data_IF_570892764507
#
_entry.id   IF_570892764507
#
_cell.length_a   1.000
_cell.length_b   1.000
_cell.length_c   1.000
_cell.angle_alpha   90.00
_cell.angle_beta   90.00
_cell.angle_gamma   90.00
#
_symmetry.space_group_name_H-M   'P 1'
#
loop_
_entity.id
_entity.type
_entity.pdbx_description
1 polymer ?
#
# COMPACT_ATOMS: atom_id res chain seq x y z
N UNK A 1 -41.51 -7.95 22.20
CA UNK A 1 -40.06 -8.46 21.49
C UNK A 1 -40.23 -9.07 20.39
N UNK A 2 -39.87 -7.93 19.44
CA UNK A 2 -39.81 -8.55 17.81
C UNK A 2 -38.80 -9.77 17.48
N UNK A 3 -39.09 -10.59 17.42
CA UNK A 3 -38.32 -11.60 16.75
C UNK A 3 -38.03 -11.41 15.02
N UNK A 4 -37.13 -10.59 14.85
CA UNK A 4 -37.22 -10.88 13.30
C UNK A 4 -37.79 -12.35 12.33
N UNK A 5 -38.57 -12.05 11.89
CA UNK A 5 -38.59 -13.56 11.02
C UNK A 5 -37.22 -14.31 10.92
N UNK A 6 -37.08 -15.51 10.81
CA UNK A 6 -35.63 -16.11 9.96
C UNK A 6 -35.20 -15.31 8.65
N UNK A 7 -36.00 -15.16 7.90
CA UNK A 7 -36.05 -14.66 6.60
C UNK A 7 -34.98 -13.52 6.66
N UNK A 8 -35.69 -12.27 7.96
CA UNK A 8 -35.42 -11.21 7.98
C UNK A 8 -33.72 -11.46 8.52
N UNK A 9 -33.38 -12.54 9.34
CA UNK A 9 -32.12 -12.29 9.63
C UNK A 9 -30.98 -13.06 8.63
N UNK A 10 -31.52 -13.42 7.94
CA UNK A 10 -30.83 -14.31 6.67
C UNK A 10 -30.98 -13.23 5.89
N UNK A 11 -31.69 -12.40 5.42
CA UNK A 11 -31.17 -11.08 4.53
C UNK A 11 -30.61 -9.86 4.87
N UNK A 12 -30.61 -9.90 6.52
CA UNK A 12 -29.11 -9.43 6.87
C UNK A 12 -28.05 -9.16 7.10
N UNK A 13 -28.01 -11.11 7.31
CA UNK A 13 -26.28 -11.46 7.06
C UNK A 13 -25.92 -11.41 5.47
N UNK A 14 -26.95 -11.84 4.72
CA UNK A 14 -26.35 -11.77 3.21
C UNK A 14 -26.00 -10.31 3.06
N UNK A 15 -26.45 -8.99 3.68
CA UNK A 15 -26.30 -7.45 3.36
C UNK A 15 -25.26 -7.10 4.15
N UNK A 16 -24.79 -7.71 4.76
CA UNK A 16 -23.44 -7.58 5.73
C UNK A 16 -22.34 -8.69 4.81
N UNK A 17 -22.55 -9.80 4.21
CA UNK A 17 -21.27 -10.24 3.56
C UNK A 17 -21.39 -9.32 2.35
N UNK A 18 -22.38 -9.12 1.73
CA UNK A 18 -21.57 -8.26 0.45
C UNK A 18 -21.06 -6.71 0.26
N UNK A 19 -21.63 -6.43 1.77
CA UNK A 19 -20.78 -5.21 2.41
C UNK A 19 -19.60 -5.60 2.20
N UNK A 20 -19.08 -6.30 3.13
CA UNK A 20 -17.59 -7.06 3.44
C UNK A 20 -17.12 -7.47 2.11
N UNK A 21 -17.73 -8.07 0.91
CA UNK A 21 -17.00 -8.35 -0.10
C UNK A 21 -16.54 -6.83 -0.76
N UNK A 22 -17.67 -6.20 -0.97
CA UNK A 22 -17.31 -5.29 -1.83
C UNK A 22 -16.11 -4.10 -1.19
N UNK A 23 -16.06 -4.43 0.65
CA UNK A 23 -15.03 -3.45 0.65
C UNK A 23 -14.20 -4.26 0.66
N UNK A 24 -13.64 -5.17 0.70
CA UNK A 24 -12.55 -6.03 0.50
C UNK A 24 -11.96 -6.10 -1.43
N UNK A 25 -13.39 -6.08 -2.14
CA UNK A 25 -12.19 -5.82 -3.39
C UNK A 25 -11.85 -4.41 -3.85
N UNK A 26 -12.47 -3.49 -3.61
CA UNK A 26 -11.75 -2.11 -3.18
C UNK A 26 -10.55 -2.16 -2.77
N UNK A 27 -10.57 -3.11 -1.23
CA UNK A 27 -9.00 -2.78 -0.41
C UNK A 27 -7.96 -3.51 -1.27
N UNK A 28 -8.55 -4.15 -2.15
CA UNK A 28 -7.54 -5.53 -3.10
C UNK A 28 -7.45 -5.22 -4.40
N UNK A 29 -8.35 -4.13 -5.02
CA UNK A 29 -7.52 -3.41 -5.77
C UNK A 29 -6.47 -1.90 -5.98
N UNK A 30 -6.36 -1.63 -4.63
CA UNK A 30 -5.83 -0.64 -4.63
C UNK A 30 -4.49 -0.58 -3.64
N UNK A 31 -3.90 -1.80 -3.61
CA UNK A 31 -3.01 -2.82 -3.14
C UNK A 31 -1.59 -3.03 -4.69
N UNK A 32 -1.18 -1.90 -4.61
CA UNK A 32 0.11 -2.16 -5.45
C UNK A 32 0.48 -3.57 -5.30
N UNK A 33 0.72 -4.67 -5.87
CA UNK A 33 1.38 -5.70 -5.27
C UNK A 33 2.43 -5.81 -4.90
N UNK A 34 3.50 -4.59 -5.83
CA UNK A 34 4.80 -4.71 -5.85
C UNK A 34 4.97 -3.35 -4.62
N UNK A 35 4.14 -2.77 -4.40
CA UNK A 35 4.73 -1.72 -3.02
C UNK A 35 5.46 -0.81 -4.26
N UNK A 36 5.27 0.05 -5.58
CA UNK A 36 6.26 0.38 -6.01
C UNK A 36 5.87 1.57 -5.94
N UNK A 37 6.47 3.03 -5.37
CA UNK A 37 6.26 4.12 -5.37
C UNK A 37 7.30 5.27 -6.27
N UNK A 38 6.22 6.32 -6.69
CA UNK A 38 7.65 6.80 -7.77
C UNK A 38 7.63 8.16 -7.14
N UNK A 39 9.35 8.69 -7.56
CA UNK A 39 9.54 9.77 -5.95
C UNK A 39 8.68 11.26 -5.94
N UNK A 40 7.31 11.17 -6.84
CA UNK A 40 7.08 12.01 -6.44
C UNK A 40 5.41 11.93 -5.72
N UNK A 41 5.54 10.16 -5.81
CA UNK A 41 4.39 9.92 -4.43
C UNK A 41 5.28 10.12 -3.37
N UNK A 42 6.31 9.34 -3.36
CA UNK A 42 7.46 9.28 -2.22
C UNK A 42 7.01 10.90 -1.12
N UNK A 43 7.86 11.97 -2.11
CA UNK A 43 7.50 13.69 -1.61
C UNK A 43 6.11 14.06 -0.96
N UNK A 44 5.33 13.75 -1.72
CA UNK A 44 4.17 14.17 -1.40
C UNK A 44 3.61 13.11 -0.15
N UNK A 45 3.75 11.81 0.22
CA UNK A 45 3.21 11.22 1.08
C UNK A 45 4.18 11.27 2.49
N UNK A 46 5.69 11.71 2.37
CA UNK A 46 6.43 12.08 3.66
C UNK A 46 6.55 13.78 3.49
N UNK A 47 5.73 14.29 2.68
CA UNK A 47 5.87 16.10 2.52
C UNK A 47 7.50 16.05 2.61
N UNK A 48 8.57 15.85 1.72
CA UNK A 48 9.86 15.77 1.90
C UNK A 48 10.69 16.88 0.26
N UNK A 49 11.41 17.46 0.35
CA UNK A 49 11.71 18.16 -0.67
C UNK A 49 12.54 16.94 -1.59
N UNK A 50 13.10 17.53 -2.32
CA UNK A 50 13.91 16.35 -3.96
C UNK A 50 14.91 16.60 -3.55
N UNK A 51 15.59 17.96 -2.73
CA UNK A 51 17.08 17.85 -1.96
C UNK A 51 17.08 16.54 -1.13
N UNK A 52 16.16 16.04 -0.61
CA UNK A 52 16.00 15.39 1.23
C UNK A 52 16.15 13.88 0.07
N UNK A 53 15.14 13.79 -0.74
CA UNK A 53 15.29 12.42 -1.33
C UNK A 53 16.87 12.21 -1.82
N UNK A 54 17.23 13.00 -2.94
CA UNK A 54 18.62 12.95 -3.28
C UNK A 54 19.54 12.79 -2.39
N UNK A 55 19.56 13.52 -0.96
CA UNK A 55 20.26 12.71 0.15
C UNK A 55 20.01 11.30 0.40
N UNK A 56 18.81 10.81 0.79
CA UNK A 56 18.59 9.45 1.05
C UNK A 56 19.11 8.68 -0.01
N UNK A 57 19.20 8.96 -1.46
CA UNK A 57 20.15 8.50 -2.72
C UNK A 57 21.15 8.02 -2.02
N UNK A 58 21.97 8.82 -1.74
CA UNK A 58 23.96 9.25 -1.56
C UNK A 58 23.73 8.54 0.02
N UNK A 59 23.12 8.42 0.52
CA UNK A 59 23.29 7.24 2.16
C UNK A 59 22.90 6.68 2.06
N UNK A 60 22.03 5.56 0.64
CA UNK A 60 21.96 4.22 1.10
C UNK A 60 20.58 3.47 0.29
N UNK A 61 19.43 4.90 -0.41
CA UNK A 61 18.51 4.54 -0.69
C UNK A 61 18.31 3.76 -1.65
N UNK A 62 17.87 2.36 -1.86
CA UNK A 62 18.06 1.54 -3.32
C UNK A 62 16.48 1.97 -4.08
N UNK A 63 17.32 2.45 -5.57
CA UNK A 63 16.89 3.17 -6.65
C UNK A 63 15.99 1.20 -7.82
N UNK A 64 14.57 1.33 -7.81
CA UNK A 64 14.71 0.22 -8.84
C UNK A 64 14.48 0.97 -10.15
N UNK A 65 14.73 0.29 -11.26
CA UNK A 65 15.11 1.06 -12.56
C UNK A 65 14.20 -0.64 -13.40
N UNK A 66 13.02 -0.13 -14.03
CA UNK A 66 13.27 -1.35 -15.01
C UNK A 66 13.78 -1.42 -16.02
N UNK A 67 13.90 -2.95 -16.33
CA UNK A 67 15.07 -3.61 -17.34
C UNK A 67 15.24 -3.42 -18.55
N UNK A 68 13.72 -2.73 -18.79
CA UNK A 68 13.65 -3.10 -20.62
C UNK A 68 13.06 -1.66 -21.43
N UNK A 69 14.03 -0.60 -20.55
CA UNK A 69 13.69 1.12 -21.47
C UNK A 69 14.38 1.65 -21.04
N UNK A 70 15.31 2.00 -21.91
CA UNK A 70 16.15 3.96 -22.01
C UNK A 70 15.65 4.92 -21.43
N UNK A 71 14.80 4.40 -19.89
CA UNK A 71 13.87 4.98 -19.35
C UNK A 71 14.90 5.70 -18.01
N UNK A 72 14.61 7.13 -17.84
CA UNK A 72 15.56 7.78 -16.75
C UNK A 72 14.24 7.64 -15.61
N UNK A 73 13.00 6.47 -15.53
CA UNK A 73 12.22 6.75 -14.85
C UNK A 73 12.57 5.18 -13.40
N UNK A 74 12.82 5.73 -12.23
CA UNK A 74 12.88 5.24 -11.23
C UNK A 74 11.77 5.12 -10.09
N UNK A 75 11.56 3.74 -9.29
CA UNK A 75 11.17 3.66 -8.83
C UNK A 75 11.57 3.27 -7.08
N UNK A 76 10.69 3.67 -6.01
CA UNK A 76 11.14 2.99 -4.61
C UNK A 76 9.91 1.99 -4.50
N UNK A 77 10.52 1.28 -3.40
CA UNK A 77 9.82 0.53 -2.69
C UNK A 77 9.06 0.89 -1.27
N UNK A 78 8.17 0.61 -1.29
CA UNK A 78 7.58 0.89 0.24
C UNK A 78 8.27 0.89 1.71
N UNK A 79 8.40 -0.55 1.29
CA UNK A 79 9.12 -1.51 2.63
C UNK A 79 10.81 -0.90 2.83
N UNK A 80 11.38 -0.85 1.61
CA UNK A 80 12.91 -0.18 1.83
C UNK A 80 12.56 1.19 2.34
N UNK A 81 12.06 2.24 1.88
CA UNK A 81 11.77 3.44 2.47
C UNK A 81 11.69 3.76 3.94
N UNK A 82 11.12 2.25 4.31
CA UNK A 82 10.11 2.47 5.96
C UNK A 82 11.34 1.90 6.70
N UNK A 83 11.71 0.68 5.97
CA UNK A 83 13.24 0.22 6.48
C UNK A 83 14.46 1.47 6.92
N UNK A 84 14.57 2.34 5.56
CA UNK A 84 15.83 3.10 5.73
C UNK A 84 15.65 4.13 7.19
N UNK A 85 13.99 4.66 6.99
CA UNK A 85 13.26 5.32 8.08
C UNK A 85 13.49 5.10 9.51
N UNK A 86 14.15 3.82 9.68
CA UNK A 86 13.85 2.63 10.89
C UNK A 86 13.13 2.61 11.58
N UNK A 87 11.88 2.49 10.37
CA UNK A 87 10.39 1.77 10.81
C UNK A 87 11.17 0.27 10.88
N UNK A 88 10.83 -0.73 11.28
CA UNK A 88 11.23 -1.96 11.36
C UNK A 88 9.88 -2.55 11.19
N UNK A 89 9.90 -2.95 9.94
CA UNK A 89 8.89 -4.10 9.96
C UNK A 89 8.91 -5.50 10.31
N UNK A 90 8.39 -5.51 11.31
CA UNK A 90 8.44 -7.04 11.58
C UNK A 90 7.03 -7.68 11.11
N UNK A 91 7.57 -8.41 10.06
CA UNK A 91 7.06 -8.94 8.86
C UNK A 91 6.80 -10.37 9.55
N UNK A 92 5.74 -10.34 10.92
CA UNK A 92 5.36 -11.83 11.35
C UNK A 92 5.79 -13.30 10.55
N UNK A 93 6.58 -13.60 10.53
CA UNK A 93 6.98 -15.22 10.05
C UNK A 93 7.86 -15.71 10.63
N UNK A 94 7.43 -16.35 12.13
CA UNK A 94 7.88 -17.21 12.69
C UNK A 94 6.62 -18.50 12.82
#
# INVERSE_FOLDING_TARGET
MFTLSRESEIEMKEGILSLISSYLEGCSATRKELGLLTPRQVREELQIGQKTLSQWEKVGLKRYVPPINDSRKYYYRATDILTFLGGSIYNGKS
#
